data_IF_532363943039
#
_entry.id   IF_532363943039
#
_cell.length_a   1.000
_cell.length_b   1.000
_cell.length_c   1.000
_cell.angle_alpha   90.00
_cell.angle_beta   90.00
_cell.angle_gamma   90.00
#
_symmetry.space_group_name_H-M   'P 1'
#
loop_
_entity.id
_entity.type
_entity.pdbx_description
1 polymer ?
#
# COMPACT_ATOMS: atom_id res chain seq x y z
N UNK A 1 -17.67 22.27 0.37
CA UNK A 1 -17.93 20.59 0.22
C UNK A 1 -16.88 19.79 1.10
N UNK A 2 -18.06 19.38 1.90
CA UNK A 2 -17.26 18.53 3.19
C UNK A 2 -17.04 17.27 2.54
N UNK A 3 -15.61 16.78 2.55
CA UNK A 3 -14.88 15.21 2.31
C UNK A 3 -15.66 14.91 3.73
N UNK A 4 -16.85 13.63 3.58
CA UNK A 4 -17.21 12.99 4.74
C UNK A 4 -16.21 11.75 4.39
N UNK A 5 -14.70 12.18 5.90
CA UNK A 5 -13.91 10.86 5.93
C UNK A 5 -14.33 9.91 6.50
N UNK A 6 -15.59 8.74 5.60
CA UNK A 6 -15.69 7.96 5.70
C UNK A 6 -14.61 6.45 5.25
N UNK A 7 -13.83 6.76 6.07
CA UNK A 7 -12.46 5.69 6.21
C UNK A 7 -13.37 4.24 6.35
N UNK A 8 -13.63 4.22 5.16
CA UNK A 8 -13.98 2.15 5.33
C UNK A 8 -12.79 1.18 5.85
N UNK A 9 -12.69 1.26 7.29
CA UNK A 9 -11.44 0.59 7.39
C UNK A 9 -11.41 -0.53 7.03
N UNK A 10 -10.78 -0.68 6.73
CA UNK A 10 -10.58 -2.20 6.05
C UNK A 10 -10.04 -3.44 7.29
N UNK A 11 -11.32 -4.52 7.10
CA UNK A 11 -10.59 -5.39 8.24
C UNK A 11 -10.20 -6.54 7.11
N UNK A 12 -9.26 -7.46 8.26
CA UNK A 12 -8.17 -8.79 7.58
C UNK A 12 -9.10 -9.99 8.49
N UNK A 13 -9.61 -10.64 7.86
CA UNK A 13 -9.94 -11.98 8.82
C UNK A 13 -9.02 -12.66 8.71
N UNK A 14 -7.91 -13.61 9.72
CA UNK A 14 -6.76 -14.51 9.57
C UNK A 14 -7.89 -15.59 10.25
N UNK A 15 -8.10 -16.72 9.82
CA UNK A 15 -8.58 -17.98 9.78
C UNK A 15 -7.56 -18.65 10.83
N UNK A 16 -8.24 -18.87 12.04
CA UNK A 16 -7.50 -19.86 13.03
C UNK A 16 -6.53 -20.67 12.37
N UNK A 17 -5.49 -21.23 12.92
CA UNK A 17 -4.89 -22.64 12.89
C UNK A 17 -4.72 -23.55 14.12
N UNK A 18 -4.85 -24.28 13.91
CA UNK A 18 -5.14 -25.66 14.79
C UNK A 18 -6.06 -25.36 15.61
N UNK A 19 -6.07 -25.36 17.24
CA UNK A 19 -6.97 -24.81 17.94
C UNK A 19 -6.89 -23.10 18.18
N UNK A 20 -6.51 -22.88 17.75
CA UNK A 20 -6.36 -21.48 17.80
C UNK A 20 -7.82 -20.75 17.00
N UNK A 21 -8.85 -19.86 17.54
CA UNK A 21 -10.04 -19.55 16.88
C UNK A 21 -9.52 -18.28 15.85
N UNK A 22 -10.31 -17.81 15.23
CA UNK A 22 -10.24 -16.55 14.01
C UNK A 22 -10.23 -15.53 14.61
N UNK A 23 -9.35 -14.84 13.96
CA UNK A 23 -8.21 -13.36 14.33
C UNK A 23 -8.70 -12.49 13.09
N UNK A 24 -9.64 -11.12 13.58
CA UNK A 24 -10.17 -9.69 13.29
C UNK A 24 -8.74 -8.80 13.27
N UNK A 25 -8.50 -8.52 12.53
CA UNK A 25 -7.52 -7.34 12.08
C UNK A 25 -8.13 -6.20 11.69
N UNK A 26 -7.90 -4.93 12.03
CA UNK A 26 -8.33 -4.02 11.63
C UNK A 26 -7.19 -2.87 10.64
N UNK A 27 -7.43 -2.42 9.52
CA UNK A 27 -6.21 -1.87 9.01
C UNK A 27 -5.74 0.24 10.40
N UNK A 28 -7.33 0.03 10.55
CA UNK A 28 -7.25 1.35 11.41
C UNK A 28 -6.63 1.12 12.64
N UNK A 29 -5.76 -0.11 13.76
CA UNK A 29 -5.22 -0.34 14.42
C UNK A 29 -3.87 -0.83 14.36
N UNK A 30 -3.49 -0.61 12.93
CA UNK A 30 -1.78 -1.14 12.98
C UNK A 30 -0.89 0.80 13.61
N UNK A 31 0.12 0.40 14.10
CA UNK A 31 1.12 1.53 14.15
C UNK A 31 1.91 1.80 12.65
N UNK A 32 1.37 2.64 12.27
CA UNK A 32 2.20 2.65 10.77
C UNK A 32 1.79 4.26 10.39
N UNK A 33 2.48 4.82 9.87
CA UNK A 33 2.09 5.97 9.32
C UNK A 33 0.62 6.19 8.34
N UNK A 34 -0.28 7.45 8.78
CA UNK A 34 -1.65 6.70 8.06
C UNK A 34 -1.91 6.98 6.58
N UNK A 35 -0.62 7.63 5.93
CA UNK A 35 -0.57 7.34 4.20
C UNK A 35 -0.29 5.93 3.71
N UNK A 36 0.19 4.92 5.04
CA UNK A 36 0.72 3.56 4.86
C UNK A 36 -0.37 3.04 4.91
N UNK A 37 -1.21 3.19 5.71
CA UNK A 37 -2.35 2.66 6.23
C UNK A 37 -3.27 2.75 5.16
N UNK A 38 -3.55 4.29 4.70
CA UNK A 38 -4.38 4.14 3.54
C UNK A 38 -4.04 3.70 2.01
N UNK A 39 -2.69 3.20 1.95
CA UNK A 39 -2.47 2.53 0.70
C UNK A 39 -2.06 1.15 1.17
N UNK A 40 -2.78 0.26 1.68
CA UNK A 40 -2.13 -1.05 3.18
C UNK A 40 -2.44 -1.60 1.55
N UNK A 41 -3.22 -1.64 0.79
CA UNK A 41 -3.28 -2.57 -0.40
C UNK A 41 -2.56 -2.55 -1.71
N UNK A 42 -2.31 -1.17 -1.68
CA UNK A 42 -0.85 -1.33 -2.64
C UNK A 42 0.51 -1.83 -2.23
N UNK A 43 0.60 -1.06 -1.13
CA UNK A 43 2.12 -2.03 -0.45
C UNK A 43 2.04 -3.52 -0.40
N UNK A 44 0.43 -4.22 -0.09
CA UNK A 44 0.64 -5.88 -0.76
C UNK A 44 0.83 -6.03 -2.19
N UNK A 45 0.09 -5.38 -2.79
CA UNK A 45 0.34 -5.62 -4.24
C UNK A 45 1.56 -5.44 -5.01
N UNK A 46 2.32 -4.80 -4.31
CA UNK A 46 3.85 -4.68 -5.16
C UNK A 46 4.94 -4.92 -4.25
N UNK A 47 5.05 -5.06 -2.90
CA UNK A 47 6.12 -5.69 -1.76
C UNK A 47 5.59 -7.53 -1.71
N UNK A 48 4.79 -8.10 -2.19
CA UNK A 48 4.27 -9.52 -2.19
C UNK A 48 3.74 -9.78 -0.76
N UNK A 49 3.06 -10.76 -0.99
CA UNK A 49 2.88 -12.35 0.63
C UNK A 49 4.20 -12.30 0.70
N UNK A 50 4.41 -13.21 2.48
CA UNK A 50 5.22 -14.01 2.64
C UNK A 50 5.30 -15.13 1.75
N UNK A 51 4.75 -15.50 0.92
CA UNK A 51 4.84 -16.78 -0.06
C UNK A 51 4.86 -16.31 -1.49
N UNK A 52 4.38 -15.35 -1.49
CA UNK A 52 4.44 -14.67 -3.13
C UNK A 52 5.19 -13.57 -3.69
N UNK A 53 6.13 -13.72 -4.85
CA UNK A 53 6.37 -13.05 -5.72
C UNK A 53 6.67 -11.46 -5.48
N UNK A 54 7.75 -11.24 -4.85
CA UNK A 54 7.60 -9.65 -4.25
C UNK A 54 8.59 -9.89 -5.81
N UNK A 55 8.56 -8.20 -6.09
CA UNK A 55 9.53 -7.66 -7.33
C UNK A 55 10.83 -7.68 -6.69
N UNK A 56 11.95 -7.89 -7.88
CA UNK A 56 13.07 -7.96 -8.13
C UNK A 56 13.80 -7.41 -7.49
N UNK A 57 14.58 -8.13 -6.13
CA UNK A 57 15.36 -7.23 -5.37
C UNK A 57 14.81 -6.25 -4.59
N UNK A 58 13.54 -6.46 -4.26
CA UNK A 58 12.82 -5.16 -3.45
C UNK A 58 12.43 -5.77 -2.11
N UNK A 59 12.47 -5.29 -1.16
CA UNK A 59 12.02 -5.70 0.20
C UNK A 59 11.13 -4.56 0.89
N UNK A 60 9.75 -5.45 1.41
CA UNK A 60 9.08 -4.65 2.06
C UNK A 60 9.32 -3.07 2.68
N UNK A 61 10.79 -3.39 3.46
CA UNK A 61 11.12 -1.96 4.17
C UNK A 61 11.20 -0.76 3.43
N UNK A 62 11.86 -1.11 1.81
CA UNK A 62 12.04 -0.40 0.84
C UNK A 62 11.08 0.35 0.50
N UNK A 63 10.01 -0.23 -0.18
CA UNK A 63 8.63 -0.03 -0.48
C UNK A 63 8.34 1.34 0.40
N UNK A 64 8.02 0.58 1.63
CA UNK A 64 7.56 1.68 2.74
C UNK A 64 8.29 3.00 2.94
N UNK A 65 9.64 2.97 2.64
CA UNK A 65 10.07 3.95 2.37
C UNK A 65 10.07 5.24 1.33
N UNK A 66 9.71 4.47 0.15
CA UNK A 66 9.11 4.98 -1.20
C UNK A 66 8.24 5.75 -0.77
N UNK A 67 6.74 5.17 -0.15
CA UNK A 67 5.53 5.65 0.16
C UNK A 67 6.17 6.52 0.85
N UNK A 68 6.97 6.59 2.12
CA UNK A 68 6.89 7.31 3.35
C UNK A 68 7.42 8.72 2.48
N UNK A 69 8.00 9.39 1.42
CA UNK A 69 8.02 10.37 0.35
C UNK A 69 6.70 11.23 0.03
N UNK A 70 7.07 12.28 0.53
CA UNK A 70 5.56 13.54 -0.12
C UNK A 70 5.48 13.55 -1.71
N UNK A 71 6.12 13.33 -2.10
CA UNK A 71 5.90 13.00 -3.75
C UNK A 71 5.02 12.42 -4.17
N UNK A 72 5.62 10.81 -3.83
CA UNK A 72 5.08 9.49 -3.79
C UNK A 72 3.94 9.27 -3.24
N UNK A 73 3.53 9.98 -1.91
CA UNK A 73 2.22 10.24 -1.09
C UNK A 73 1.25 11.27 -2.24
N UNK A 74 1.43 12.06 -3.35
CA UNK A 74 0.52 12.38 -4.12
C UNK A 74 0.09 11.45 -5.24
N UNK A 75 1.50 10.77 -6.01
CA UNK A 75 1.29 9.74 -6.75
C UNK A 75 0.38 8.28 -6.44
N UNK A 76 0.34 8.00 -5.35
CA UNK A 76 -0.31 6.46 -4.53
C UNK A 76 -1.72 6.91 -4.51
N UNK A 77 -2.03 8.04 -4.15
CA UNK A 77 -3.61 8.53 -4.28
C UNK A 77 -4.39 8.43 -5.37
N UNK A 78 -3.47 8.52 -6.24
CA UNK A 78 -4.55 7.51 -7.78
C UNK A 78 -5.13 6.45 -7.59
N UNK A 79 -4.18 5.43 -7.38
CA UNK A 79 -4.55 4.39 -7.27
C UNK A 79 -6.28 4.02 -5.87
N UNK A 80 -6.22 5.29 -5.43
CA UNK A 80 -7.75 4.90 -4.62
C UNK A 80 -8.95 6.43 -4.80
N UNK A 81 -8.67 6.59 -6.54
CA UNK A 81 -9.63 7.57 -7.20
C UNK A 81 -10.20 6.38 -7.84
N UNK A 82 -11.66 6.70 -7.63
CA UNK A 82 -12.45 5.78 -8.21
C UNK A 82 -12.75 6.00 -9.60
N UNK A 83 -12.75 7.46 -10.29
CA UNK A 83 -12.62 7.88 -11.55
C UNK A 83 -11.32 8.08 -12.07
N UNK A 84 -9.87 7.50 -11.53
CA UNK A 84 -8.95 7.84 -12.33
C UNK A 84 -8.85 6.92 -13.94
N UNK A 85 -8.49 7.26 -14.63
CA UNK A 85 -8.59 7.03 -15.74
C UNK A 85 -7.27 5.79 -16.04
N UNK A 86 -7.27 4.82 -17.10
CA UNK A 86 -6.01 3.66 -17.34
C UNK A 86 -4.90 4.45 -17.33
N UNK A 87 -5.14 5.69 -17.62
CA UNK A 87 -3.84 6.49 -18.32
C UNK A 87 -3.04 7.01 -17.38
N UNK A 88 -4.13 7.54 -16.59
CA UNK A 88 -3.72 7.93 -14.87
C UNK A 88 -2.89 6.89 -14.15
N UNK A 89 -3.50 5.63 -13.99
CA UNK A 89 -3.27 4.89 -13.14
C UNK A 89 -2.03 4.21 -13.74
N UNK A 90 -1.72 4.37 -14.83
CA UNK A 90 -0.07 3.14 -15.77
C UNK A 90 0.84 4.61 -15.25
N UNK A 91 0.77 5.77 -15.41
CA UNK A 91 1.37 6.61 -15.14
C UNK A 91 1.73 6.70 -13.94
N UNK A 92 0.96 6.72 -12.58
CA UNK A 92 1.36 6.24 -11.33
C UNK A 92 2.19 5.20 -11.08
N UNK A 93 1.85 4.04 -11.92
CA UNK A 93 2.51 3.01 -11.17
C UNK A 93 3.71 2.82 -12.03
N UNK A 94 4.30 3.43 -13.40
CA UNK A 94 5.41 3.70 -13.47
C UNK A 94 6.13 4.54 -12.91
N UNK A 95 5.72 5.45 -12.33
CA UNK A 95 6.35 6.57 -11.02
C UNK A 95 6.57 6.02 -10.16
N UNK A 96 5.95 4.64 -9.49
CA UNK A 96 5.66 3.86 -7.94
C UNK A 96 7.36 3.22 -8.67
N UNK A 97 7.42 2.20 -9.84
CA UNK A 97 8.00 1.27 -10.05
C UNK A 97 9.77 2.06 -9.68
N UNK A 98 9.79 3.27 -10.96
CA UNK A 98 11.32 4.04 -10.79
C UNK A 98 11.71 4.90 -10.00
N UNK A 99 10.47 5.00 -8.52
CA UNK A 99 10.56 5.24 -7.01
C UNK A 99 11.54 4.08 -6.29
N UNK A 100 10.95 2.90 -6.77
CA UNK A 100 11.08 1.81 -5.91
C UNK A 100 12.98 1.32 -6.33
N UNK A 101 12.71 1.23 -8.49
CA UNK A 101 14.02 0.87 -8.38
C UNK A 101 15.56 2.08 -8.43
N UNK A 102 14.87 3.00 -7.71
CA UNK A 102 16.00 4.16 -8.27
C UNK A 102 16.20 4.52 -6.75
N UNK A 103 16.70 4.28 -5.61
CA UNK A 103 16.88 4.35 -4.67
C UNK A 103 18.06 4.97 -4.14
N UNK A 104 18.10 6.40 -3.71
CA UNK A 104 19.36 7.15 -3.34
C UNK A 104 20.65 7.40 -4.60
N UNK A 105 20.84 8.10 -5.37
CA UNK A 105 21.91 8.90 -5.90
C UNK A 105 22.85 7.70 -6.20
N UNK A 106 23.43 7.69 -8.10
CA UNK A 106 24.30 7.95 -8.17
C UNK A 106 25.72 8.89 -7.17
#
# INVERSE_FOLDING_TARGET
>A
MTSSTNSKNIFFLKPGRSEAGDAVYCAGTLNIAPHIRDNISLLHAFSGCDTTSALFRQVKKKFMNVLNRTEQQQVVNIFRDENACPDDIDEAGQKVLIALYRGKNS
#
